data_IF_786347569099
#
_entry.id   IF_786347569099
#
_cell.length_a   1.000
_cell.length_b   1.000
_cell.length_c   1.000
_cell.angle_alpha   90.00
_cell.angle_beta   90.00
_cell.angle_gamma   90.00
#
_symmetry.space_group_name_H-M   'P 1'
#
loop_
_entity.id
_entity.type
_entity.pdbx_description
1 polymer ?
#
# COMPACT_ATOMS: atom_id res chain seq x y z
N UNK A 1 17.46 4.31 -51.42
CA UNK A 1 16.65 3.40 -50.72
C UNK A 1 16.93 2.23 -50.73
N UNK A 2 17.47 1.18 -49.58
CA UNK A 2 17.22 -0.36 -49.28
C UNK A 2 15.82 -1.24 -49.42
N UNK A 3 15.81 -1.92 -50.37
CA UNK A 3 14.10 -2.52 -50.67
C UNK A 3 14.39 -3.79 -49.95
N UNK A 4 13.90 -4.19 -48.46
CA UNK A 4 13.61 -5.23 -47.77
C UNK A 4 12.64 -6.32 -48.52
N UNK A 5 13.82 -7.41 -48.51
CA UNK A 5 12.91 -8.49 -49.29
C UNK A 5 11.57 -8.64 -48.40
N UNK A 6 10.47 -9.58 -48.94
CA UNK A 6 9.55 -9.84 -48.30
C UNK A 6 9.24 -10.75 -47.11
N UNK A 7 10.35 -11.69 -46.95
CA UNK A 7 10.72 -12.77 -45.46
C UNK A 7 11.10 -11.17 -44.46
N UNK A 8 12.08 -10.60 -45.01
CA UNK A 8 13.30 -9.83 -44.56
C UNK A 8 11.49 -8.67 -43.66
N UNK A 9 10.86 -8.25 -44.48
CA UNK A 9 9.25 -7.50 -43.73
C UNK A 9 8.84 -8.08 -43.30
N UNK A 10 8.59 -9.65 -43.15
CA UNK A 10 7.73 -10.59 -42.10
C UNK A 10 8.32 -10.94 -40.89
N UNK A 11 9.94 -11.01 -40.99
CA UNK A 11 10.11 -10.77 -39.94
C UNK A 11 10.32 -10.07 -38.79
N UNK A 12 10.39 -8.71 -39.99
CA UNK A 12 10.87 -7.20 -39.08
C UNK A 12 9.23 -6.57 -38.25
N UNK A 13 7.95 -7.43 -38.73
CA UNK A 13 7.15 -6.82 -38.52
C UNK A 13 6.61 -8.05 -37.33
N UNK A 14 6.95 -9.15 -37.66
CA UNK A 14 6.53 -10.00 -36.45
C UNK A 14 7.55 -9.83 -34.93
N UNK A 15 8.92 -9.65 -35.28
CA UNK A 15 9.64 -8.46 -33.98
C UNK A 15 8.97 -7.17 -33.66
N UNK A 16 7.95 -6.43 -34.80
CA UNK A 16 7.84 -5.44 -33.94
C UNK A 16 6.58 -5.44 -33.37
N UNK A 17 5.89 -6.27 -33.90
CA UNK A 17 4.54 -6.96 -32.93
C UNK A 17 5.29 -7.54 -31.84
N UNK A 18 6.27 -8.17 -31.34
CA UNK A 18 6.64 -8.54 -30.04
C UNK A 18 7.17 -7.83 -28.80
N UNK A 19 8.02 -6.75 -30.06
CA UNK A 19 8.34 -5.15 -28.95
C UNK A 19 7.41 -4.59 -28.64
N UNK A 20 6.23 -4.28 -29.60
CA UNK A 20 5.25 -3.49 -29.20
C UNK A 20 4.24 -3.87 -28.34
N UNK A 21 3.98 -5.90 -28.17
CA UNK A 21 2.81 -6.14 -26.98
C UNK A 21 3.79 -6.37 -25.51
N UNK A 22 5.59 -6.25 -25.25
CA UNK A 22 5.94 -6.12 -24.70
C UNK A 22 5.89 -4.50 -23.79
N UNK A 23 6.28 -3.79 -24.70
CA UNK A 23 5.88 -2.39 -24.20
C UNK A 23 4.75 -1.90 -23.94
N UNK A 24 3.80 -2.47 -24.47
CA UNK A 24 2.21 -2.37 -24.14
C UNK A 24 2.00 -3.03 -22.87
N UNK A 25 2.71 -4.06 -22.37
CA UNK A 25 2.75 -4.54 -21.10
C UNK A 25 3.79 -3.69 -19.70
N UNK A 26 4.60 -3.80 -20.50
CA UNK A 26 5.67 -2.45 -19.32
C UNK A 26 5.00 -1.42 -19.09
N UNK A 27 3.90 -0.71 -19.85
CA UNK A 27 3.71 0.64 -19.44
C UNK A 27 2.11 -0.14 -18.76
N UNK A 28 1.42 -0.95 -18.92
CA UNK A 28 0.26 -0.81 -18.07
C UNK A 28 0.71 -1.09 -16.49
N UNK A 29 2.16 -1.87 -16.91
CA UNK A 29 2.91 -2.06 -14.75
C UNK A 29 3.07 -1.24 -14.21
N UNK A 30 3.94 0.26 -15.41
CA UNK A 30 4.25 1.51 -14.53
C UNK A 30 3.07 2.17 -14.34
N UNK A 31 2.09 2.10 -14.63
CA UNK A 31 0.84 2.75 -14.86
C UNK A 31 -0.16 2.31 -13.47
N UNK A 32 -0.14 1.02 -14.01
CA UNK A 32 -0.73 0.11 -12.29
C UNK A 32 0.39 0.71 -10.92
N UNK A 33 1.68 0.47 -11.03
CA UNK A 33 2.46 0.47 -9.87
C UNK A 33 2.73 2.18 -9.44
N UNK A 34 2.63 2.89 -10.45
CA UNK A 34 1.86 4.53 -9.83
C UNK A 34 1.06 5.06 -8.85
N UNK A 35 -0.42 4.40 -9.15
CA UNK A 35 -1.61 4.17 -8.77
C UNK A 35 -1.52 3.36 -7.82
N UNK A 36 -1.34 2.38 -7.50
CA UNK A 36 -0.52 1.79 -6.08
C UNK A 36 0.23 2.34 -5.24
N UNK A 37 1.36 3.01 -5.66
CA UNK A 37 2.07 3.82 -5.09
C UNK A 37 1.24 5.18 -4.14
N UNK A 38 0.45 5.99 -4.66
CA UNK A 38 -0.21 7.13 -4.38
C UNK A 38 -1.50 7.06 -3.90
N UNK A 39 -1.80 5.60 -3.80
CA UNK A 39 -2.95 5.09 -2.70
C UNK A 39 -2.16 4.77 -1.14
N UNK A 40 -1.25 3.96 -1.19
CA UNK A 40 -0.48 4.14 -0.21
C UNK A 40 0.29 4.71 0.54
N UNK A 41 0.79 6.20 -0.21
CA UNK A 41 1.18 7.49 0.41
C UNK A 41 -0.02 7.76 0.33
N UNK A 42 -1.20 8.35 0.21
CA UNK A 42 -2.67 8.43 1.01
C UNK A 42 -2.97 7.67 1.98
N UNK A 43 -2.73 6.46 2.41
CA UNK A 43 -3.31 5.90 3.44
C UNK A 43 -2.10 5.98 4.76
N UNK A 44 -0.86 5.78 4.52
CA UNK A 44 0.24 5.91 5.24
C UNK A 44 0.56 7.02 6.09
N UNK A 45 0.98 7.53 7.10
CA UNK A 45 1.21 9.10 7.92
C UNK A 45 2.39 9.57 7.11
N UNK A 46 2.18 10.82 6.54
CA UNK A 46 3.13 12.10 5.42
C UNK A 46 3.95 12.44 6.44
N UNK A 47 4.14 12.00 7.95
CA UNK A 47 4.93 13.21 8.52
C UNK A 47 4.38 12.08 9.98
N UNK A 48 4.86 11.26 11.46
CA UNK A 48 5.43 11.38 11.87
C UNK A 48 5.71 12.12 13.38
N UNK A 49 3.86 12.27 14.37
CA UNK A 49 4.75 13.29 15.30
C UNK A 49 5.83 13.14 15.95
N UNK A 50 6.39 14.56 16.37
CA UNK A 50 7.48 14.87 17.09
C UNK A 50 7.44 14.74 18.51
N UNK A 51 7.61 13.66 19.25
CA UNK A 51 7.49 13.68 21.12
C UNK A 51 8.73 13.82 21.23
N UNK A 52 8.90 14.72 22.57
CA UNK A 52 9.65 14.84 23.09
C UNK A 52 10.28 13.80 23.94
N UNK A 53 11.83 13.38 23.51
CA UNK A 53 12.45 12.06 24.35
C UNK A 53 12.37 11.02 23.26
N UNK A 54 11.78 11.25 21.92
CA UNK A 54 11.48 10.01 21.17
C UNK A 54 12.21 10.52 19.71
N UNK A 55 13.10 9.71 19.45
CA UNK A 55 13.52 9.56 18.09
C UNK A 55 12.52 8.86 16.95
N UNK A 56 12.14 8.87 16.01
CA UNK A 56 11.26 7.75 15.37
C UNK A 56 11.59 8.28 13.73
N UNK A 57 11.43 6.99 12.92
CA UNK A 57 12.33 7.15 11.47
C UNK A 57 11.58 5.74 10.66
N UNK A 58 10.92 5.76 9.86
CA UNK A 58 9.95 4.89 9.82
C UNK A 58 10.80 4.93 7.66
N UNK A 59 10.88 3.57 7.36
CA UNK A 59 10.97 3.37 5.76
C UNK A 59 9.88 2.01 5.50
N UNK A 60 9.47 2.49 4.60
CA UNK A 60 8.60 1.35 3.38
C UNK A 60 9.18 0.84 2.63
N UNK A 61 8.82 -0.41 2.30
CA UNK A 61 9.45 -1.02 1.85
C UNK A 61 8.57 -2.12 0.46
N UNK A 62 8.29 -1.45 -0.89
CA UNK A 62 7.26 -2.64 -1.11
C UNK A 62 7.98 -4.01 -1.81
N UNK A 63 7.90 -5.32 -1.69
CA UNK A 63 8.15 -6.18 -1.93
C UNK A 63 8.68 -6.61 -3.61
N UNK A 64 7.86 -6.45 -4.43
CA UNK A 64 8.03 -6.02 -5.36
C UNK A 64 7.09 -4.75 -6.50
N UNK A 65 8.25 -4.72 -7.16
CA UNK A 65 7.62 -3.63 -8.63
C UNK A 65 6.23 -4.04 -9.22
N UNK A 66 5.51 -3.94 -9.35
CA UNK A 66 4.23 -4.13 -9.70
C UNK A 66 3.35 -4.29 -8.98
N UNK A 67 3.48 -4.68 -7.98
CA UNK A 67 1.72 -5.07 -6.77
C UNK A 67 1.16 -3.80 -6.51
N UNK A 68 0.05 -4.34 -6.33
CA UNK A 68 -1.17 -3.11 -6.49
C UNK A 68 -1.30 -2.20 -5.31
N UNK A 69 -0.97 -2.64 -3.86
CA UNK A 69 -1.15 -2.23 -2.57
C UNK A 69 -0.67 -3.28 -1.83
N UNK A 70 0.37 -2.55 -1.00
CA UNK A 70 0.91 -3.71 0.11
C UNK A 70 -0.14 -3.72 1.57
N UNK A 71 -0.43 -4.74 1.94
CA UNK A 71 -1.57 -4.91 3.07
C UNK A 71 -0.48 -3.93 4.43
N UNK A 72 0.76 -3.90 4.55
CA UNK A 72 1.50 -3.68 5.76
C UNK A 72 0.95 -1.99 5.78
N UNK A 73 0.75 -2.03 7.02
CA UNK A 73 0.88 -0.22 7.84
C UNK A 73 1.28 -0.15 9.11
N UNK A 74 1.61 1.20 9.05
CA UNK A 74 2.01 2.08 10.73
C UNK A 74 1.46 2.81 10.67
N UNK A 75 1.30 3.42 12.06
CA UNK A 75 1.22 4.68 12.86
C UNK A 75 2.08 5.24 13.91
N UNK A 76 1.83 6.24 14.37
CA UNK A 76 2.30 7.00 15.26
C UNK A 76 1.55 8.00 16.18
N UNK A 77 1.25 7.46 17.34
CA UNK A 77 -0.01 7.97 17.88
C UNK A 77 0.21 8.55 19.14
N UNK A 78 0.72 10.11 19.65
CA UNK A 78 0.93 11.05 20.46
C UNK A 78 -0.38 10.64 21.84
N UNK A 79 0.42 10.42 22.94
CA UNK A 79 -0.46 9.69 24.09
C UNK A 79 -0.48 10.77 25.38
N UNK A 80 -0.38 12.30 24.72
CA UNK A 80 0.45 12.92 25.91
C UNK A 80 1.67 14.08 25.27
N UNK A 81 2.45 14.15 26.32
CA UNK A 81 3.68 15.13 26.35
C UNK A 81 4.84 14.32 25.83
N UNK A 82 5.20 13.05 26.61
CA UNK A 82 6.57 11.90 26.36
C UNK A 82 6.23 10.45 26.11
N UNK A 83 4.67 10.09 25.66
CA UNK A 83 4.17 8.79 25.35
C UNK A 83 3.51 8.83 23.85
N UNK A 84 4.02 7.61 23.57
CA UNK A 84 3.41 6.96 22.11
C UNK A 84 3.03 5.67 22.44
N UNK A 85 2.04 5.81 21.43
CA UNK A 85 1.20 4.52 20.61
C UNK A 85 1.87 4.54 19.69
N UNK A 86 2.83 3.54 19.03
CA UNK A 86 3.13 2.95 17.78
C UNK A 86 2.41 1.45 17.51
N UNK A 87 2.16 1.61 15.65
CA UNK A 87 0.79 0.67 15.02
C UNK A 87 1.78 0.59 14.00
N UNK A 88 1.49 -1.06 14.06
CA UNK A 88 2.36 -2.01 13.02
C UNK A 88 1.13 -3.06 12.50
N UNK A 89 0.83 -2.78 11.00
CA UNK A 89 -0.29 -4.45 11.32
C UNK A 89 0.17 -5.04 9.70
N UNK A 90 -0.03 -6.20 9.78
CA UNK A 90 -0.29 -6.76 8.24
C UNK A 90 -1.58 -7.25 8.16
N UNK A 91 -1.95 -6.80 6.97
CA UNK A 91 -3.32 -7.10 6.16
C UNK A 91 -3.09 -8.39 4.95
N UNK A 92 -3.75 -9.66 5.16
CA UNK A 92 -3.99 -10.75 3.75
C UNK A 92 -4.12 -9.63 2.93
N UNK A 93 -3.51 -9.89 1.54
CA UNK A 93 -3.79 -9.42 0.16
C UNK A 93 -3.04 -8.17 -0.28
N UNK A 94 -2.93 -7.80 -1.28
CA UNK A 94 -2.75 -6.77 -1.87
C UNK A 94 -3.26 -6.02 -3.22
N UNK A 95 -4.14 -5.74 -2.87
CA UNK A 95 -5.66 -5.47 -4.14
C UNK A 95 -6.31 -4.15 -2.90
N UNK A 96 -6.97 -3.00 -4.60
CA UNK A 96 -7.19 -2.17 -3.25
C UNK A 96 -8.21 -2.02 -2.49
N UNK A 97 -9.14 -3.55 -2.31
CA UNK A 97 -10.08 -3.45 -1.29
C UNK A 97 -9.08 -3.62 0.14
N UNK A 98 -8.15 -4.59 0.14
CA UNK A 98 -7.06 -4.49 1.71
C UNK A 98 -6.43 -3.27 1.57
N UNK A 99 -6.16 -2.08 0.68
CA UNK A 99 -6.20 -1.12 1.13
C UNK A 99 -6.89 -0.21 1.31
N UNK A 100 -8.41 -0.30 1.21
CA UNK A 100 -9.46 0.50 1.73
C UNK A 100 -9.43 -0.29 3.44
N UNK A 101 -9.33 -1.37 3.59
CA UNK A 101 -9.52 -1.82 4.75
C UNK A 101 -8.49 -1.60 5.88
N UNK A 102 -7.24 -1.40 5.33
CA UNK A 102 -6.04 -0.58 5.94
C UNK A 102 -6.43 0.85 6.22
N UNK A 103 -7.04 1.19 5.48
CA UNK A 103 -7.43 2.68 6.06
C UNK A 103 -8.51 2.35 7.48
N UNK A 104 -9.70 1.76 6.96
CA UNK A 104 -10.68 1.51 8.02
C UNK A 104 -9.62 1.22 9.60
N UNK A 105 -8.82 0.00 9.67
CA UNK A 105 -8.11 -0.55 10.18
C UNK A 105 -7.22 0.21 11.28
N UNK A 106 -6.24 1.03 10.34
CA UNK A 106 -5.60 2.05 11.04
C UNK A 106 -6.38 3.19 11.61
N UNK A 107 -7.34 3.72 10.88
CA UNK A 107 -8.39 4.82 11.41
C UNK A 107 -8.79 4.35 12.84
N UNK A 108 -9.56 3.24 12.69
CA UNK A 108 -10.18 2.94 14.47
C UNK A 108 -8.97 2.57 15.75
N UNK A 109 -8.13 2.04 15.24
CA UNK A 109 -6.64 1.84 16.01
C UNK A 109 -6.66 3.32 16.86
N UNK A 110 -5.96 4.36 15.74
CA UNK A 110 -5.80 5.43 15.99
C UNK A 110 -6.96 6.48 16.77
N UNK A 111 -8.21 6.23 16.32
CA UNK A 111 -9.17 6.35 17.13
C UNK A 111 -8.83 6.50 18.76
N UNK A 112 -9.35 4.75 18.83
CA UNK A 112 -9.31 4.39 20.11
C UNK A 112 -7.39 4.74 21.05
N UNK A 113 -6.92 4.24 20.10
CA UNK A 113 -5.34 4.95 20.96
C UNK A 113 -5.49 6.21 21.54
N UNK A 114 -5.71 7.13 20.48
CA UNK A 114 -6.15 8.55 20.87
C UNK A 114 -7.00 8.68 22.40
N UNK A 115 -7.31 8.09 22.79
CA UNK A 115 -8.85 7.75 23.65
C UNK A 115 -7.91 7.83 24.63
N UNK A 116 -6.75 7.11 24.89
CA UNK A 116 -6.09 6.80 26.18
C UNK A 116 -5.96 5.42 26.58
N UNK A 117 -6.94 4.59 25.83
CA UNK A 117 -6.95 3.17 26.07
C UNK A 117 -6.40 2.07 26.02
N UNK A 118 -5.45 1.71 26.84
CA UNK A 118 -4.72 0.13 26.70
C UNK A 118 -4.87 -0.55 25.36
N UNK A 119 -3.16 -0.94 24.83
CA UNK A 119 -3.20 -1.95 23.76
C UNK A 119 -4.09 -2.96 23.52
N UNK A 120 -4.29 -3.47 24.92
CA UNK A 120 -5.68 -4.82 24.55
C UNK A 120 -6.65 -4.16 24.68
N UNK A 121 -6.92 -3.15 25.23
CA UNK A 121 -8.19 -2.64 24.73
C UNK A 121 -9.11 -1.82 23.46
N UNK A 122 -7.60 -1.56 23.10
CA UNK A 122 -7.49 -0.87 21.60
C UNK A 122 -8.02 -2.46 20.40
N UNK A 123 -7.04 -3.37 20.90
CA UNK A 123 -7.18 -4.25 19.69
C UNK A 123 -8.83 -4.98 20.28
N UNK A 124 -9.16 -5.25 20.90
CA UNK A 124 -10.54 -6.00 20.92
C UNK A 124 -11.44 -4.85 20.94
N UNK A 125 -11.27 -3.68 20.74
CA UNK A 125 -12.51 -2.32 19.99
C UNK A 125 -12.61 -2.82 18.14
N UNK A 126 -10.90 -2.62 17.80
CA UNK A 126 -10.63 -2.65 16.87
C UNK A 126 -11.73 -3.96 16.05
N UNK A 127 -11.16 -5.61 16.72
CA UNK A 127 -11.13 -6.10 16.37
C UNK A 127 -13.35 -6.48 16.63
N UNK A 128 -13.64 -6.02 17.29
CA UNK A 128 -15.42 -5.81 17.35
C UNK A 128 -15.61 -4.85 16.40
N UNK A 129 -15.14 -4.15 15.92
CA UNK A 129 -15.28 -3.16 14.48
C UNK A 129 -15.29 -3.74 13.74
N UNK A 130 -14.08 -4.65 13.15
CA UNK A 130 -13.99 -5.77 12.15
C UNK A 130 -14.77 -6.74 11.85
N UNK A 131 -15.16 -7.38 12.94
CA UNK A 131 -16.41 -8.12 12.67
C UNK A 131 -18.03 -8.03 12.45
N UNK A 132 -18.06 -6.46 13.12
CA UNK A 132 -19.51 -5.97 12.62
C UNK A 132 -19.35 -4.91 11.63
N UNK A 133 -17.94 -5.01 10.67
CA UNK A 133 -18.01 -4.42 9.46
C UNK A 133 -18.28 -5.84 8.17
N UNK A 134 -18.27 -6.96 8.49
CA UNK A 134 -18.94 -8.30 7.64
C UNK A 134 -17.77 -8.29 6.81
N UNK A 135 -16.22 -8.35 7.48
CA UNK A 135 -15.53 -8.35 6.42
C UNK A 135 -14.91 -9.97 5.70
N UNK A 136 -16.27 -10.28 5.58
CA UNK A 136 -15.80 -12.09 4.90
C UNK A 136 -16.19 -11.70 3.27
N UNK A 137 -16.65 -10.30 2.36
CA UNK A 137 -16.92 -10.27 1.21
C UNK A 137 -15.97 -9.69 0.77
N UNK A 138 -14.24 -9.64 1.40
CA UNK A 138 -13.06 -9.24 0.38
C UNK A 138 -12.07 -10.10 -0.26
#
# INVERSE_FOLDING_TARGET
PRRFAPEERATLTALAGLIARALARARRYDTASGLARDLQDALLPRRLPRIPGLETAVRYLPAAEGMTVCGDFYDLIALGHHRAAAVIGDIQGHNGPAAALMGQIRTAVRAHAAGGADPRRVLGLTNRLLTALDTELL
#
